data_IF_012696898605
#
_entry.id   IF_012696898605
#
_cell.length_a   1.000
_cell.length_b   1.000
_cell.length_c   1.000
_cell.angle_alpha   90.00
_cell.angle_beta   90.00
_cell.angle_gamma   90.00
#
_symmetry.space_group_name_H-M   'P 1'
#
loop_
_entity.id
_entity.type
_entity.pdbx_description
1 polymer ?
#
# COMPACT_ATOMS: atom_id res chain seq x y z
N UNK A 1 -3.41 -29.79 -48.78
CA UNK A 1 -3.89 -28.45 -48.69
C UNK A 1 -2.78 -28.32 -47.28
N UNK A 2 -2.09 -27.04 -47.40
CA UNK A 2 -0.88 -26.39 -46.75
C UNK A 2 -0.87 -26.80 -45.25
N UNK A 3 0.12 -27.37 -44.85
CA UNK A 3 0.29 -27.95 -43.56
C UNK A 3 1.27 -26.68 -42.81
N UNK A 4 0.76 -25.40 -42.20
CA UNK A 4 1.72 -24.20 -41.66
C UNK A 4 2.20 -24.38 -40.55
N UNK A 5 3.42 -25.12 -40.23
CA UNK A 5 4.34 -25.33 -38.66
C UNK A 5 3.76 -23.94 -38.54
N UNK A 6 3.50 -23.78 -37.88
CA UNK A 6 4.08 -22.14 -36.60
C UNK A 6 5.25 -22.57 -36.05
N UNK A 7 6.35 -21.79 -36.60
CA UNK A 7 7.46 -22.07 -35.39
C UNK A 7 7.37 -21.28 -33.98
N UNK A 8 7.80 -22.10 -33.37
CA UNK A 8 8.34 -21.65 -32.00
C UNK A 8 9.79 -21.01 -31.69
N UNK A 9 9.41 -19.58 -31.38
CA UNK A 9 10.81 -18.79 -31.64
C UNK A 9 10.78 -18.83 -29.96
N UNK A 10 12.10 -19.42 -29.73
CA UNK A 10 12.67 -19.25 -28.56
C UNK A 10 13.55 -18.31 -28.41
N UNK A 11 13.23 -17.18 -27.32
CA UNK A 11 14.28 -15.84 -27.57
C UNK A 11 15.43 -16.20 -26.08
N UNK A 12 15.94 -16.92 -26.36
CA UNK A 12 17.48 -17.07 -25.13
C UNK A 12 18.19 -15.61 -24.63
N UNK A 13 17.99 -15.21 -23.85
CA UNK A 13 18.63 -14.08 -23.27
C UNK A 13 20.30 -14.43 -22.95
N UNK A 14 20.94 -14.20 -23.54
CA UNK A 14 22.38 -13.78 -23.27
C UNK A 14 23.37 -13.16 -22.23
N UNK A 15 23.82 -13.14 -21.44
CA UNK A 15 24.06 -12.67 -20.56
C UNK A 15 25.95 -11.84 -21.13
N UNK A 16 26.71 -10.91 -21.08
CA UNK A 16 28.00 -10.64 -21.21
C UNK A 16 28.46 -9.99 -19.63
N UNK A 17 29.48 -10.94 -19.07
CA UNK A 17 30.20 -10.57 -18.17
C UNK A 17 31.42 -10.54 -19.25
N UNK A 18 32.74 -9.29 -18.61
CA UNK A 18 33.86 -9.13 -19.16
C UNK A 18 34.82 -7.74 -19.20
N UNK A 19 35.27 -6.48 -18.93
CA UNK A 19 36.39 -6.46 -17.85
C UNK A 19 36.82 -5.31 -17.78
N UNK A 20 37.65 -5.36 -16.81
CA UNK A 20 38.85 -3.99 -16.18
C UNK A 20 39.19 -3.56 -16.76
N UNK A 21 39.56 -2.63 -16.98
CA UNK A 21 40.89 -1.74 -16.95
C UNK A 21 41.29 -0.76 -16.09
N UNK A 22 41.91 -0.65 -15.54
CA UNK A 22 42.43 0.01 -14.22
C UNK A 22 43.23 1.09 -15.07
N UNK A 23 43.87 2.51 -14.08
CA UNK A 23 45.06 3.12 -14.12
C UNK A 23 44.70 4.15 -13.03
N UNK A 24 45.61 3.97 -12.21
CA UNK A 24 45.81 4.77 -11.38
C UNK A 24 47.56 5.44 -11.12
N UNK A 25 48.23 6.52 -10.98
CA UNK A 25 48.43 7.16 -9.55
C UNK A 25 49.28 8.41 -10.05
N UNK A 26 49.32 9.57 -9.60
CA UNK A 26 50.59 10.46 -9.11
C UNK A 26 50.06 11.06 -8.01
N UNK A 27 50.30 11.42 -6.95
CA UNK A 27 50.98 12.10 -5.81
C UNK A 27 52.09 13.38 -6.29
N UNK A 28 52.15 14.51 -5.67
CA UNK A 28 53.11 15.25 -5.11
C UNK A 28 52.96 16.48 -4.04
N UNK A 29 52.58 16.55 -3.27
CA UNK A 29 53.66 17.29 -2.62
C UNK A 29 53.22 19.15 -2.60
N UNK A 30 52.35 19.86 -1.60
CA UNK A 30 52.77 21.02 -1.04
C UNK A 30 54.10 21.52 -0.75
N UNK A 31 53.66 22.77 -1.01
CA UNK A 31 54.52 23.47 -0.44
C UNK A 31 53.44 25.12 -0.29
N UNK A 32 54.10 25.50 0.61
CA UNK A 32 53.98 26.56 1.85
C UNK A 32 53.06 28.04 1.56
N UNK A 33 52.78 28.51 2.52
CA UNK A 33 52.10 29.87 2.30
C UNK A 33 53.10 31.44 2.49
N UNK A 34 53.54 32.42 2.14
CA UNK A 34 52.63 33.52 2.79
C UNK A 34 51.41 34.43 2.52
N UNK A 35 51.70 35.08 3.29
CA UNK A 35 50.47 36.09 3.42
C UNK A 35 50.80 37.09 2.39
N UNK A 36 49.41 37.73 2.21
CA UNK A 36 49.55 39.41 1.58
C UNK A 36 47.79 39.72 2.35
N UNK A 37 47.98 40.99 2.23
CA UNK A 37 47.01 41.49 3.58
C UNK A 37 45.64 42.18 2.60
N UNK A 38 44.23 42.01 2.84
CA UNK A 38 43.59 42.99 2.15
C UNK A 38 42.81 43.33 1.21
N UNK A 39 41.36 42.69 1.21
CA UNK A 39 40.84 43.11 0.44
C UNK A 39 39.15 42.69 1.60
N UNK A 40 38.50 43.98 1.88
CA UNK A 40 37.81 44.26 2.33
C UNK A 40 36.38 43.76 1.31
N UNK A 41 35.52 42.33 2.51
CA UNK A 41 33.92 42.94 2.04
C UNK A 41 33.70 42.54 0.45
N UNK A 42 33.28 40.44 0.46
CA UNK A 42 32.30 40.24 -0.68
C UNK A 42 31.17 39.85 0.21
N UNK A 43 29.67 40.29 0.07
CA UNK A 43 28.89 40.06 0.79
C UNK A 43 28.16 38.87 -0.02
N UNK A 44 28.17 37.45 0.96
CA UNK A 44 27.65 36.80 0.35
C UNK A 44 26.32 37.48 -0.19
N UNK A 45 25.72 36.83 -1.77
CA UNK A 45 24.53 37.04 -1.63
C UNK A 45 23.70 36.09 -1.12
N UNK A 46 22.58 37.16 -0.24
CA UNK A 46 21.90 36.46 0.62
C UNK A 46 20.62 35.86 -0.43
N UNK A 47 20.69 34.83 -0.83
CA UNK A 47 19.59 33.61 -1.17
C UNK A 47 18.06 34.29 -1.15
N UNK A 48 17.78 35.00 -1.91
CA UNK A 48 16.65 35.92 -1.78
C UNK A 48 15.51 35.23 -1.26
N UNK A 49 15.33 35.33 0.23
CA UNK A 49 13.89 34.54 0.37
C UNK A 49 12.54 35.19 -0.13
N UNK A 50 12.33 34.25 -1.57
CA UNK A 50 11.00 34.53 -1.66
C UNK A 50 9.76 34.32 -1.10
N UNK A 51 9.24 35.38 -0.94
CA UNK A 51 8.06 35.23 0.01
C UNK A 51 7.25 34.00 0.04
N UNK A 52 7.27 32.95 1.25
CA UNK A 52 6.92 31.86 1.11
C UNK A 52 5.51 31.59 1.34
N UNK A 53 4.50 32.92 1.51
CA UNK A 53 3.02 32.82 2.13
C UNK A 53 1.97 31.83 0.23
N UNK A 54 2.39 31.99 -0.48
CA UNK A 54 1.70 31.76 -1.85
C UNK A 54 1.85 30.29 -1.72
N UNK A 55 3.34 29.83 -1.76
CA UNK A 55 4.12 28.20 -2.27
C UNK A 55 3.76 27.48 -1.13
N UNK A 56 3.39 27.97 0.16
CA UNK A 56 3.22 27.42 1.07
C UNK A 56 1.62 26.94 1.78
N UNK A 57 0.43 28.03 1.50
CA UNK A 57 -0.60 27.84 1.12
C UNK A 57 -0.69 26.75 0.37
N UNK A 58 -0.98 27.31 -1.09
CA UNK A 58 -0.67 25.71 -2.00
C UNK A 58 -0.49 24.59 -1.85
N UNK A 59 0.81 24.56 -0.90
CA UNK A 59 0.88 23.05 -0.33
C UNK A 59 0.30 22.23 0.70
N UNK A 60 -0.35 24.04 1.27
CA UNK A 60 -1.11 23.12 2.73
C UNK A 60 -2.76 22.51 1.95
N UNK A 61 -3.18 23.24 1.14
CA UNK A 61 -4.41 22.74 0.12
C UNK A 61 -4.31 21.67 -0.27
N UNK A 62 -2.95 21.24 -0.98
CA UNK A 62 -2.55 19.80 -1.46
C UNK A 62 -2.20 18.90 -0.26
N UNK A 63 -2.05 18.97 0.67
CA UNK A 63 -1.94 18.12 1.81
C UNK A 63 -3.24 17.63 2.48
N UNK A 64 -4.53 18.52 2.52
CA UNK A 64 -5.58 18.66 2.96
C UNK A 64 -6.71 17.94 1.94
N UNK A 65 -6.62 17.80 0.73
CA UNK A 65 -7.13 17.23 -0.60
C UNK A 65 -6.17 15.78 -0.61
N UNK A 66 -4.70 15.41 -0.31
CA UNK A 66 -4.85 14.07 -0.53
C UNK A 66 -4.93 13.45 1.15
N UNK A 67 -5.29 14.43 1.96
CA UNK A 67 -5.92 13.68 3.60
C UNK A 67 -7.44 13.07 3.36
N UNK A 68 -7.99 13.98 2.64
CA UNK A 68 -9.50 13.61 2.29
C UNK A 68 -9.68 12.31 1.53
N UNK A 69 -8.67 12.68 0.64
CA UNK A 69 -8.88 11.25 -0.54
C UNK A 69 -8.79 10.17 0.27
N UNK A 70 -7.40 10.04 1.10
CA UNK A 70 -7.42 8.82 1.70
C UNK A 70 -8.25 8.53 2.73
N UNK A 71 -8.79 9.55 3.67
CA UNK A 71 -10.19 9.36 4.33
C UNK A 71 -11.01 8.81 3.75
N UNK A 72 -11.52 8.75 2.36
CA UNK A 72 -12.63 8.51 1.32
C UNK A 72 -12.11 6.81 1.28
N UNK A 73 -11.04 6.92 0.91
CA UNK A 73 -10.31 5.30 0.66
C UNK A 73 -10.50 4.52 1.98
N UNK A 74 -10.22 4.93 2.78
CA UNK A 74 -10.70 4.14 4.30
C UNK A 74 -11.51 4.15 4.60
N UNK A 75 -12.72 4.45 4.53
CA UNK A 75 -13.97 4.17 4.78
C UNK A 75 -14.55 3.01 3.60
N UNK A 76 -14.45 3.57 2.39
CA UNK A 76 -14.37 2.26 1.05
C UNK A 76 -13.81 0.60 1.50
N UNK A 77 -12.67 0.98 2.09
CA UNK A 77 -11.77 -0.19 2.41
C UNK A 77 -12.74 -1.07 3.91
N UNK A 78 -13.24 0.07 4.63
CA UNK A 78 -13.89 -0.94 5.97
C UNK A 78 -15.18 -1.51 5.72
N UNK A 79 -16.36 -0.33 4.23
CA UNK A 79 -17.19 -1.15 4.11
C UNK A 79 -17.21 -2.08 3.35
N UNK A 80 -15.83 -2.47 2.38
CA UNK A 80 -15.41 -3.75 1.97
C UNK A 80 -15.17 -5.02 3.13
N UNK A 81 -14.37 -4.55 3.82
CA UNK A 81 -14.44 -5.49 5.24
C UNK A 81 -15.57 -5.96 5.85
N UNK A 82 -16.96 -5.04 6.04
CA UNK A 82 -17.99 -5.29 6.70
C UNK A 82 -18.68 -6.15 5.58
N UNK A 83 -18.80 -5.92 4.74
CA UNK A 83 -19.36 -6.87 3.00
C UNK A 83 -18.76 -8.15 3.53
N UNK A 84 -17.24 -8.32 3.52
CA UNK A 84 -17.08 -9.71 3.65
C UNK A 84 -17.54 -10.11 5.10
N UNK A 85 -17.81 -9.85 6.31
CA UNK A 85 -17.88 -10.19 7.57
C UNK A 85 -19.31 -10.97 7.17
N UNK A 86 -20.30 -10.13 6.92
CA UNK A 86 -21.35 -10.13 6.45
C UNK A 86 -21.61 -11.81 5.81
N UNK A 87 -20.82 -11.53 4.35
CA UNK A 87 -20.52 -12.74 3.81
C UNK A 87 -20.36 -14.27 3.82
N UNK A 88 -19.31 -13.74 5.52
CA UNK A 88 -18.52 -15.04 6.36
C UNK A 88 -19.49 -15.96 7.06
N UNK A 89 -20.43 -14.84 7.42
CA UNK A 89 -21.70 -15.12 8.54
C UNK A 89 -22.71 -16.01 7.79
N UNK A 90 -23.24 -15.64 6.54
CA UNK A 90 -23.80 -15.74 5.94
C UNK A 90 -23.79 -17.74 5.29
N UNK A 91 -22.40 -17.60 5.08
CA UNK A 91 -21.92 -19.55 5.15
C UNK A 91 -21.50 -19.82 6.11
N UNK A 92 -21.25 -19.30 7.15
CA UNK A 92 -21.28 -20.39 8.56
C UNK A 92 -22.96 -20.41 9.03
N UNK A 93 -24.06 -19.43 8.32
CA UNK A 93 -25.57 -19.90 8.73
C UNK A 93 -25.74 -21.04 7.37
N UNK A 94 -25.41 -21.24 6.20
CA UNK A 94 -25.53 -22.13 5.75
C UNK A 94 -24.59 -23.45 5.95
N UNK A 95 -23.71 -23.56 6.63
CA UNK A 95 -23.00 -24.77 7.01
C UNK A 95 -24.28 -25.33 8.00
N UNK A 96 -24.53 -24.18 9.51
CA UNK A 96 -25.31 -24.86 10.44
C UNK A 96 -26.21 -25.45 9.61
N UNK A 97 -27.07 -24.94 8.65
CA UNK A 97 -28.20 -25.63 7.88
C UNK A 97 -28.15 -26.78 7.21
N UNK A 98 -26.70 -26.61 6.81
CA UNK A 98 -26.15 -28.00 5.90
C UNK A 98 -26.01 -29.57 7.05
N UNK A 99 -25.41 -28.97 8.38
CA UNK A 99 -25.42 -30.16 9.29
C UNK A 99 -26.62 -30.83 10.10
N UNK A 100 -27.83 -29.31 10.09
CA UNK A 100 -29.11 -29.82 10.38
C UNK A 100 -29.67 -30.74 9.78
N UNK A 101 -29.60 -30.39 8.14
CA UNK A 101 -29.76 -31.61 7.36
C UNK A 101 -29.22 -33.10 7.16
N UNK A 102 -27.79 -32.84 7.85
CA UNK A 102 -27.27 -34.35 7.91
C UNK A 102 -27.72 -35.04 8.80
N UNK A 103 -27.76 -34.53 9.86
CA UNK A 103 -29.03 -34.89 11.26
C UNK A 103 -29.80 -35.71 11.17
N UNK A 104 -30.99 -34.73 10.11
CA UNK A 104 -32.45 -35.61 9.27
C UNK A 104 -31.65 -36.39 9.00
N UNK A 105 -31.14 -36.65 7.66
CA UNK A 105 -30.59 -37.55 7.02
C UNK A 105 -30.32 -38.97 7.77
N UNK A 106 -29.65 -38.85 8.73
CA UNK A 106 -28.22 -39.93 9.99
C UNK A 106 -29.83 -40.78 10.20
N UNK A 107 -30.69 -39.92 10.83
CA UNK A 107 -31.97 -40.16 11.82
C UNK A 107 -33.13 -41.04 10.80
N UNK A 108 -32.82 -40.92 9.46
CA UNK A 108 -33.67 -41.57 8.13
C UNK A 108 -32.31 -43.01 7.84
N UNK A 109 -31.77 -43.00 8.47
CA UNK A 109 -30.68 -44.25 7.99
C UNK A 109 -29.74 -43.78 6.31
N UNK A 110 -29.49 -42.49 6.47
CA UNK A 110 -28.99 -42.14 5.07
C UNK A 110 -27.58 -42.10 5.40
N UNK A 111 -26.77 -42.23 6.26
CA UNK A 111 -25.62 -42.52 7.16
C UNK A 111 -24.40 -41.23 6.34
N UNK A 112 -24.07 -42.06 5.10
CA UNK A 112 -22.94 -42.21 4.04
C UNK A 112 -23.42 -40.60 3.23
N UNK A 113 -24.75 -39.81 3.42
CA UNK A 113 -24.83 -38.94 2.65
C UNK A 113 -25.17 -37.87 3.95
N UNK A 114 -25.46 -38.20 5.28
CA UNK A 114 -25.55 -37.44 6.29
C UNK A 114 -24.34 -36.97 6.53
N UNK A 115 -22.82 -37.71 6.79
CA UNK A 115 -21.48 -37.75 6.72
C UNK A 115 -21.11 -36.62 5.60
N UNK A 116 -21.16 -36.78 4.23
CA UNK A 116 -21.34 -35.76 3.46
C UNK A 116 -21.47 -34.59 3.60
N UNK A 117 -22.73 -34.43 3.86
CA UNK A 117 -23.41 -33.32 4.20
C UNK A 117 -22.84 -32.28 5.31
N UNK A 118 -22.82 -32.98 6.57
CA UNK A 118 -21.73 -32.48 7.64
C UNK A 118 -20.85 -32.30 7.03
N UNK A 119 -19.71 -32.83 6.17
CA UNK A 119 -18.37 -32.48 6.11
C UNK A 119 -18.27 -30.96 5.23
N UNK A 120 -19.89 -30.99 4.15
CA UNK A 120 -19.80 -29.88 3.41
C UNK A 120 -20.25 -28.73 4.65
N UNK A 121 -20.91 -28.82 5.30
CA UNK A 121 -21.05 -27.87 6.47
C UNK A 121 -20.04 -27.55 7.30
N UNK A 122 -19.14 -28.74 7.89
CA UNK A 122 -17.91 -27.64 8.69
C UNK A 122 -17.16 -26.99 7.34
N UNK A 123 -17.03 -27.24 5.57
CA UNK A 123 -16.12 -26.49 5.08
C UNK A 123 -16.43 -25.47 4.58
N UNK A 124 -17.84 -25.09 4.98
CA UNK A 124 -18.20 -23.58 4.66
C UNK A 124 -18.35 -22.69 5.94
N UNK A 125 -18.53 -23.14 7.02
CA UNK A 125 -18.35 -22.14 8.49
C UNK A 125 -16.97 -22.34 8.70
N UNK A 126 -16.11 -23.14 8.21
CA UNK A 126 -14.16 -22.64 8.28
C UNK A 126 -14.65 -22.03 7.45
N UNK A 127 -14.68 -21.68 5.81
CA UNK A 127 -14.61 -20.44 4.87
C UNK A 127 -15.29 -19.74 5.21
N UNK A 128 -16.42 -19.29 6.10
CA UNK A 128 -17.21 -18.16 6.65
C UNK A 128 -16.24 -17.47 7.26
N UNK A 129 -15.27 -17.84 8.66
CA UNK A 129 -14.52 -17.51 9.42
C UNK A 129 -13.14 -16.96 9.02
N UNK A 130 -13.14 -17.28 7.95
CA UNK A 130 -11.70 -17.03 6.76
C UNK A 130 -12.07 -15.70 6.37
N UNK A 131 -13.21 -15.71 6.02
CA UNK A 131 -13.91 -14.51 5.19
C UNK A 131 -13.69 -13.38 6.17
N UNK A 132 -14.71 -13.57 7.03
CA UNK A 132 -14.70 -12.58 8.51
C UNK A 132 -13.57 -12.76 8.91
N UNK A 133 -12.57 -12.85 9.09
CA UNK A 133 -11.13 -12.48 9.30
C UNK A 133 -10.20 -11.84 8.39
N UNK A 134 -10.93 -12.38 7.07
CA UNK A 134 -10.44 -10.92 6.23
C UNK A 134 -11.29 -9.78 6.21
N UNK A 135 -12.76 -9.83 6.06
CA UNK A 135 -12.88 -8.56 6.34
C UNK A 135 -12.76 -7.68 7.76
N UNK A 136 -12.44 -7.96 8.62
CA UNK A 136 -12.04 -7.39 10.00
C UNK A 136 -10.40 -6.75 9.53
N UNK A 137 -9.55 -7.89 8.72
CA UNK A 137 -8.30 -7.51 8.37
C UNK A 137 -8.69 -5.92 7.66
N UNK A 138 -9.44 -6.23 6.26
CA UNK A 138 -9.93 -4.61 5.63
C UNK A 138 -10.10 -3.74 6.49
N UNK A 139 -10.94 -4.19 7.38
CA UNK A 139 -11.45 -2.76 8.46
C UNK A 139 -10.59 -1.78 8.91
N UNK A 140 -9.81 -2.72 9.52
CA UNK A 140 -8.51 -2.48 10.27
C UNK A 140 -7.79 -1.61 9.69
N UNK A 141 -7.06 -2.36 7.88
CA UNK A 141 -6.83 -1.45 7.57
C UNK A 141 -6.91 0.15 6.91
N UNK A 142 -8.67 -0.05 6.71
CA UNK A 142 -9.59 1.33 6.44
C UNK A 142 -9.11 2.04 7.49
N UNK A 143 -9.47 1.72 8.84
CA UNK A 143 -9.13 2.85 9.42
C UNK A 143 -7.64 3.18 9.92
N UNK A 144 -6.49 2.68 9.78
CA UNK A 144 -5.26 2.88 9.65
C UNK A 144 -5.08 4.29 8.72
N UNK A 145 -5.67 3.90 7.51
CA UNK A 145 -5.89 4.75 6.36
C UNK A 145 -6.28 6.17 6.67
N UNK A 146 -7.58 6.15 6.88
CA UNK A 146 -8.82 7.26 7.46
C UNK A 146 -7.85 7.97 8.69
N UNK A 147 -6.89 7.52 9.51
CA UNK A 147 -6.40 8.01 10.71
C UNK A 147 -5.01 8.97 9.78
N UNK A 148 -3.99 8.22 8.73
CA UNK A 148 -3.23 8.65 7.97
C UNK A 148 -3.49 9.75 7.15
N UNK A 149 -5.21 9.94 6.94
CA UNK A 149 -5.33 11.00 5.83
C UNK A 149 -6.09 12.22 6.91
N UNK A 150 -6.49 12.08 8.15
CA UNK A 150 -6.84 12.97 9.01
C UNK A 150 -5.40 13.99 9.45
N UNK A 151 -4.39 12.48 9.33
CA UNK A 151 -2.84 13.52 10.06
C UNK A 151 -2.20 14.68 9.09
N UNK A 152 -2.70 14.04 7.53
CA UNK A 152 -1.83 14.57 6.48
C UNK A 152 -2.92 16.44 6.37
N UNK A 153 -3.96 15.98 6.49
CA UNK A 153 -5.16 17.08 7.03
C UNK A 153 -5.14 17.98 7.56
N UNK A 154 -4.46 17.55 9.13
CA UNK A 154 -4.14 18.54 9.90
C UNK A 154 -2.68 19.17 10.02
N UNK A 155 -1.81 18.31 8.86
CA UNK A 155 -0.53 18.72 8.38
C UNK A 155 -0.67 19.87 7.73
N UNK A 156 -1.55 19.55 6.48
CA UNK A 156 -2.14 21.09 5.27
C UNK A 156 -2.69 22.00 5.80
N UNK A 157 -3.71 21.96 7.14
CA UNK A 157 -4.51 23.35 8.00
C UNK A 157 -2.84 24.11 9.26
N UNK A 158 -2.13 23.09 9.08
CA UNK A 158 -1.50 23.73 9.95
C UNK A 158 -0.13 24.72 9.06
N UNK A 159 -0.01 23.86 7.73
CA UNK A 159 0.80 24.86 6.95
C UNK A 159 -0.19 25.93 5.85
N UNK A 160 -1.40 26.29 5.91
CA UNK A 160 -1.75 27.64 5.11
C UNK A 160 -1.98 28.45 6.64
N UNK A 161 -2.07 27.68 8.24
CA UNK A 161 -1.79 28.88 9.00
C UNK A 161 -0.81 29.51 9.50
N UNK A 162 0.48 28.74 8.74
CA UNK A 162 2.08 29.74 8.24
C UNK A 162 1.85 30.27 7.05
N UNK A 163 1.01 29.71 6.60
CA UNK A 163 1.35 30.71 5.03
C UNK A 163 0.49 32.28 5.13
N UNK A 164 -0.49 32.25 5.79
CA UNK A 164 -1.32 33.28 6.06
C UNK A 164 -0.78 34.21 7.25
N UNK A 165 -0.35 34.01 7.88
CA UNK A 165 0.53 34.88 8.86
C UNK A 165 1.47 35.84 7.93
N UNK A 166 0.26 37.08 8.17
CA UNK A 166 1.21 38.41 7.67
C UNK A 166 1.48 39.24 8.65
#
# INVERSE_FOLDING_TARGET
MFDIRWAVLSAVLMVPAFASAEDDPQKTVTPAVPADPGVPGDKTPAVPATPASPALENRGERLQNQGERMQRQGQRRQERGERLQNQGEKMQERGEKMQERAEKLDAAGHEKAAERLEKRGETLEKAGERRERRGGRMERQGERRERHGEHRENRGERMERRGGKK
#
